data_IF_144553707978
#
_entry.id   IF_144553707978
#
_cell.length_a   1.000
_cell.length_b   1.000
_cell.length_c   1.000
_cell.angle_alpha   90.00
_cell.angle_beta   90.00
_cell.angle_gamma   90.00
#
_symmetry.space_group_name_H-M   'P 1'
#
loop_
_entity.id
_entity.type
_entity.pdbx_description
1 polymer ?
#
# COMPACT_ATOMS: atom_id res chain seq x y z
N UNK A 1 9.61 -16.84 -12.08
CA UNK A 1 8.17 -17.00 -12.13
C UNK A 1 7.78 -17.34 -11.18
N UNK A 2 6.69 -16.44 -10.60
CA UNK A 2 5.90 -16.14 -9.37
C UNK A 2 4.53 -16.94 -9.40
N UNK A 3 4.80 -18.42 -8.88
CA UNK A 3 3.11 -18.86 -9.27
C UNK A 3 1.88 -17.96 -8.75
N UNK A 4 2.05 -17.12 -7.48
CA UNK A 4 1.04 -16.23 -6.96
C UNK A 4 1.11 -14.70 -8.07
N UNK A 5 1.94 -14.59 -8.73
CA UNK A 5 2.00 -13.66 -9.57
C UNK A 5 0.14 -13.03 -10.24
N UNK A 6 -0.71 -13.71 -10.16
CA UNK A 6 -1.96 -13.42 -10.47
C UNK A 6 -1.96 -13.22 -9.10
N UNK A 7 -2.72 -14.08 -8.13
CA UNK A 7 -3.43 -13.48 -7.28
C UNK A 7 -2.62 -12.29 -6.20
N UNK A 8 -1.54 -11.99 -6.44
CA UNK A 8 -0.65 -10.65 -5.92
C UNK A 8 -1.28 -9.32 -6.57
N UNK A 9 -1.61 -9.41 -7.77
CA UNK A 9 -2.29 -8.57 -8.58
C UNK A 9 -3.48 -8.61 -8.19
N UNK A 10 -4.59 -9.81 -8.04
CA UNK A 10 -5.97 -9.43 -7.49
C UNK A 10 -6.13 -8.90 -6.66
N UNK A 11 -5.18 -9.33 -5.31
CA UNK A 11 -5.43 -8.79 -4.19
C UNK A 11 -5.04 -7.07 -4.39
N UNK A 12 -4.15 -6.56 -4.96
CA UNK A 12 -3.24 -5.30 -4.80
C UNK A 12 -4.25 -3.97 -5.72
N UNK A 13 -4.97 -4.67 -6.34
CA UNK A 13 -6.15 -4.05 -7.42
C UNK A 13 -7.39 -4.29 -6.91
N UNK A 14 -8.36 -4.98 -6.27
CA UNK A 14 -9.46 -4.54 -4.84
C UNK A 14 -9.03 -3.61 -4.11
N UNK A 15 -7.69 -4.19 -3.29
CA UNK A 15 -7.13 -2.70 -1.97
C UNK A 15 -7.45 -1.20 -2.51
N UNK A 16 -6.54 -1.26 -3.77
CA UNK A 16 -6.67 0.00 -4.18
C UNK A 16 -8.38 0.61 -5.04
N UNK A 17 -8.67 -0.22 -5.54
CA UNK A 17 -10.07 -0.16 -6.04
C UNK A 17 -11.16 0.43 -4.95
N UNK A 18 -11.03 -0.26 -3.45
CA UNK A 18 -12.00 -0.01 -2.33
C UNK A 18 -11.39 1.35 -1.74
N UNK A 19 -10.10 1.42 -1.88
CA UNK A 19 -9.11 2.59 -1.72
C UNK A 19 -9.93 3.57 -2.28
N UNK A 20 -9.44 4.01 -3.55
CA UNK A 20 -10.07 5.02 -4.55
C UNK A 20 -11.91 4.94 -4.07
N UNK A 21 -12.53 3.92 -3.74
CA UNK A 21 -13.95 4.53 -3.58
C UNK A 21 -14.73 4.78 -2.68
N UNK A 22 -13.50 4.83 -1.48
CA UNK A 22 -13.65 4.90 0.10
C UNK A 22 -13.29 6.71 0.70
N UNK A 23 -11.98 6.70 0.03
CA UNK A 23 -10.98 7.65 0.76
C UNK A 23 -11.39 9.07 -0.77
N UNK A 24 -11.75 10.01 -0.34
CA UNK A 24 -11.71 11.12 -1.32
C UNK A 24 -10.06 12.05 -1.13
N UNK A 25 -9.26 11.97 -0.36
CA UNK A 25 -7.94 11.90 -0.14
C UNK A 25 -6.63 11.52 0.82
N UNK A 26 -5.85 10.85 0.41
CA UNK A 26 -4.29 10.76 1.35
C UNK A 26 -3.42 11.56 1.67
N UNK A 27 -3.37 11.89 3.05
CA UNK A 27 -1.69 12.61 3.28
C UNK A 27 -0.95 11.42 4.03
N UNK A 28 0.02 11.73 3.17
CA UNK A 28 1.20 11.24 4.79
C UNK A 28 1.79 12.18 5.92
N UNK A 29 1.40 11.78 6.54
CA UNK A 29 2.07 12.20 8.36
C UNK A 29 3.13 11.69 8.27
N UNK A 30 4.30 12.44 8.50
CA UNK A 30 5.30 12.22 8.96
C UNK A 30 5.95 11.03 8.13
N UNK A 31 7.52 10.44 9.10
CA UNK A 31 8.59 9.95 7.70
C UNK A 31 8.28 8.44 7.31
N UNK A 32 8.17 7.89 6.24
CA UNK A 32 8.08 6.73 5.63
C UNK A 32 9.44 5.91 5.80
N UNK A 33 9.25 4.87 6.69
CA UNK A 33 10.29 4.27 7.24
C UNK A 33 10.38 2.42 5.98
N UNK A 34 11.68 2.54 5.78
CA UNK A 34 11.80 1.37 5.01
C UNK A 34 12.39 0.09 6.06
N UNK A 35 12.57 -1.44 4.64
CA UNK A 35 12.91 -2.01 5.62
C UNK A 35 14.62 -2.05 5.35
N UNK A 36 15.16 -2.23 6.60
CA UNK A 36 16.85 -2.34 6.29
C UNK A 36 16.44 -4.08 6.10
N UNK A 37 16.86 -4.30 4.25
CA UNK A 37 16.87 -6.11 4.07
C UNK A 37 17.44 -5.71 2.99
N UNK A 38 18.69 -6.97 2.64
CA UNK A 38 19.25 -7.28 1.11
C UNK A 38 18.43 -8.16 0.08
N UNK A 39 16.93 -8.80 0.81
CA UNK A 39 16.23 -9.83 0.14
C UNK A 39 15.02 -9.12 -0.06
N UNK A 40 14.28 -8.38 1.06
CA UNK A 40 13.32 -7.93 0.72
C UNK A 40 13.07 -6.12 0.53
N UNK A 41 12.39 -5.79 -0.06
CA UNK A 41 12.38 -3.98 -0.60
C UNK A 41 10.87 -3.75 0.35
N UNK A 42 10.43 -2.77 0.85
CA UNK A 42 9.60 -2.37 0.94
C UNK A 42 9.40 -1.20 2.85
N UNK A 43 8.38 -0.97 2.66
CA UNK A 43 7.75 0.22 3.75
C UNK A 43 7.30 -0.63 5.00
N UNK A 44 7.71 -0.58 6.28
CA UNK A 44 7.65 -0.87 7.83
C UNK A 44 6.30 0.62 8.16
N UNK A 45 7.00 1.46 7.76
CA UNK A 45 5.50 2.28 8.16
C UNK A 45 5.40 3.59 7.14
N UNK A 46 4.34 3.85 6.97
CA UNK A 46 3.51 4.58 5.72
C UNK A 46 2.64 5.44 6.71
N UNK A 47 2.71 6.56 7.79
CA UNK A 47 2.00 7.10 8.45
C UNK A 47 1.07 8.24 7.64
N UNK A 48 -0.48 7.72 7.33
CA UNK A 48 -1.25 8.66 6.43
C UNK A 48 -2.66 8.99 7.11
N UNK A 49 -2.97 10.13 6.72
CA UNK A 49 -4.12 10.27 7.70
C UNK A 49 -5.05 10.22 5.55
N UNK A 50 -6.24 9.20 6.25
CA UNK A 50 -7.31 9.02 5.03
C UNK A 50 -8.71 10.11 5.68
N UNK A 51 -9.17 10.65 4.16
CA UNK A 51 -10.24 11.62 4.74
C UNK A 51 -11.49 10.81 3.57
N UNK A 52 -12.79 10.15 4.19
CA UNK A 52 -14.05 9.90 3.68
C UNK A 52 -14.20 11.17 2.57
N UNK A 53 -15.07 11.37 2.09
CA UNK A 53 -15.87 12.64 1.47
C UNK A 53 -17.22 13.07 2.23
#
# INVERSE_FOLDING_TARGET
FCLGAYLGRAEIAAMLSALRDLVASVELRGDTRRNYSNLLSGVTSLPVTLRAE
#
